data_IF_472505159314
#
_entry.id   IF_472505159314
#
_cell.length_a   1.000
_cell.length_b   1.000
_cell.length_c   1.000
_cell.angle_alpha   90.00
_cell.angle_beta   90.00
_cell.angle_gamma   90.00
#
_symmetry.space_group_name_H-M   'P 1'
#
loop_
_entity.id
_entity.type
_entity.pdbx_description
1 polymer ?
#
# COMPACT_ATOMS: atom_id res chain seq x y z
N UNK A 1 11.72 3.49 1.98
CA UNK A 1 10.88 2.17 1.82
C UNK A 1 9.95 2.44 0.26
N UNK A 2 10.31 1.98 -1.16
CA UNK A 2 9.20 1.92 -2.11
C UNK A 2 8.11 0.98 -1.98
N UNK A 3 7.10 1.78 -2.70
CA UNK A 3 6.15 0.63 -2.93
C UNK A 3 5.29 0.40 -4.02
N UNK A 4 4.88 0.05 -4.71
CA UNK A 4 3.98 -0.53 -5.75
C UNK A 4 2.65 -0.77 -5.90
N UNK A 5 2.18 0.42 -4.86
CA UNK A 5 1.08 0.34 -4.68
C UNK A 5 -0.03 1.20 -5.54
N UNK A 6 0.70 1.90 -6.42
CA UNK A 6 -0.22 2.82 -6.97
C UNK A 6 -0.50 1.99 -8.36
N UNK A 7 0.72 1.01 -8.62
CA UNK A 7 0.71 0.29 -10.11
C UNK A 7 0.03 -0.81 -9.83
N UNK A 8 -0.38 -1.65 -8.55
CA UNK A 8 -1.35 -2.46 -7.83
C UNK A 8 -2.98 -1.97 -7.91
N UNK A 9 -2.91 -0.61 -7.82
CA UNK A 9 -4.23 -0.25 -7.47
C UNK A 9 -4.91 -0.17 -9.27
N UNK A 10 -4.01 0.34 -10.02
CA UNK A 10 -4.32 0.68 -11.36
C UNK A 10 -4.62 -0.64 -12.28
N UNK A 11 -3.82 -1.63 -11.97
CA UNK A 11 -4.11 -3.03 -12.31
C UNK A 11 -5.79 -3.24 -11.94
N UNK A 12 -6.00 -3.03 -10.63
CA UNK A 12 -7.50 -3.78 -10.51
C UNK A 12 -8.32 -2.52 -10.26
N UNK A 13 -8.32 -1.33 -11.17
CA UNK A 13 -8.87 -0.66 -11.42
C UNK A 13 -9.47 0.62 -9.88
N UNK A 14 -8.88 0.20 -9.14
CA UNK A 14 -8.79 0.86 -7.36
C UNK A 14 -8.41 2.17 -7.58
N UNK A 15 -9.36 2.90 -6.87
CA UNK A 15 -9.06 4.39 -6.12
C UNK A 15 -8.20 4.32 -5.23
N UNK A 16 -7.38 5.62 -4.38
CA UNK A 16 -7.21 5.45 -3.06
C UNK A 16 -8.58 5.34 -2.35
N UNK A 17 -9.64 5.97 -2.42
CA UNK A 17 -10.60 5.76 -1.45
C UNK A 17 -11.05 4.14 -1.53
N UNK A 18 -10.81 3.68 -2.66
CA UNK A 18 -11.46 1.92 -2.64
C UNK A 18 -10.87 1.62 -1.71
N UNK A 19 -9.12 1.32 -2.02
CA UNK A 19 -8.48 0.65 -0.83
C UNK A 19 -8.44 0.98 0.33
N UNK A 20 -8.31 2.70 0.30
CA UNK A 20 -8.59 3.26 2.06
C UNK A 20 -9.65 1.90 2.52
N UNK A 21 -11.11 2.15 2.21
CA UNK A 21 -12.13 1.58 2.18
C UNK A 21 -12.18 -0.39 2.73
N UNK A 22 -10.94 -0.85 1.84
CA UNK A 22 -10.78 -2.50 1.93
C UNK A 22 -10.01 -2.34 2.93
N UNK A 23 -9.20 -1.14 3.77
CA UNK A 23 -8.55 -1.84 4.80
C UNK A 23 -8.52 -1.25 5.68
N UNK A 24 -9.71 -0.07 5.84
CA UNK A 24 -9.97 0.23 7.26
C UNK A 24 -9.47 1.52 7.61
N UNK A 25 -8.85 2.37 6.64
CA UNK A 25 -7.89 3.31 6.85
C UNK A 25 -8.54 4.86 5.91
N UNK A 26 -8.50 5.97 6.18
CA UNK A 26 -8.68 6.88 5.60
C UNK A 26 -7.89 7.14 3.86
N UNK A 27 -8.57 7.51 2.95
CA UNK A 27 -7.51 8.03 1.69
C UNK A 27 -6.44 8.58 1.74
N UNK A 28 -6.49 9.58 3.20
CA UNK A 28 -5.22 10.18 3.13
C UNK A 28 -4.15 9.44 3.56
N UNK A 29 -4.25 8.40 4.65
CA UNK A 29 -3.31 7.72 4.62
C UNK A 29 -2.99 6.56 3.82
N UNK A 30 -3.35 6.34 3.13
CA UNK A 30 -3.36 5.44 1.28
C UNK A 30 -2.14 6.70 0.70
N UNK A 31 -3.11 7.72 0.59
CA UNK A 31 -2.07 8.85 -0.41
C UNK A 31 -0.46 8.78 0.15
N UNK A 32 -0.68 8.67 1.53
CA UNK A 32 0.93 9.35 2.31
C UNK A 32 1.86 8.22 2.23
N UNK A 33 1.50 6.72 2.10
CA UNK A 33 1.68 5.83 1.93
C UNK A 33 2.65 6.03 0.88
N UNK A 34 1.76 5.91 -0.15
CA UNK A 34 2.44 5.62 -1.88
C UNK A 34 2.67 6.86 -2.10
N UNK A 35 3.33 8.09 -1.43
CA UNK A 35 4.32 8.86 -1.75
C UNK A 35 5.72 8.92 -0.91
N UNK A 36 5.21 7.61 -0.44
CA UNK A 36 6.72 7.18 0.51
C UNK A 36 7.15 8.45 1.95
N UNK A 37 6.15 8.59 2.31
CA UNK A 37 6.11 9.53 3.30
C UNK A 37 5.67 9.16 4.94
N UNK A 38 4.87 8.01 4.78
CA UNK A 38 4.89 7.69 6.13
C UNK A 38 4.62 5.78 6.00
N UNK A 39 5.65 5.45 6.72
CA UNK A 39 5.62 3.73 6.43
C UNK A 39 4.63 2.99 7.10
N UNK A 40 3.34 2.24 6.71
CA UNK A 40 2.44 1.67 7.46
C UNK A 40 2.76 0.63 8.60
N UNK A 41 1.78 -0.04 9.26
CA UNK A 41 2.37 -0.68 10.37
C UNK A 41 2.00 -1.96 9.42
N UNK A 42 2.80 -3.29 10.79
CA UNK A 42 2.91 -4.80 9.62
C UNK A 42 1.37 -5.01 9.26
N UNK A 43 0.25 -4.54 10.69
CA UNK A 43 -0.55 -5.58 10.32
C UNK A 43 -1.30 -4.24 8.53
N UNK A 44 -1.35 -3.10 8.60
CA UNK A 44 -2.26 -2.53 7.40
C UNK A 44 -1.11 -2.94 6.83
N UNK A 45 0.26 -3.06 6.30
CA UNK A 45 0.93 -3.72 5.55
C UNK A 45 0.55 -5.02 4.87
N UNK A 46 0.33 -5.54 6.15
CA UNK A 46 -0.63 -7.45 5.51
C UNK A 46 -1.90 -7.17 4.37
N UNK A 47 -2.53 -6.45 5.08
CA UNK A 47 -3.86 -6.02 5.03
C UNK A 47 -3.75 -5.41 3.31
N UNK A 48 -3.36 -4.93 3.07
CA UNK A 48 -2.91 -4.12 1.81
C UNK A 48 -2.26 -5.26 0.89
N UNK A 49 -1.33 -5.63 0.82
CA UNK A 49 -0.43 -6.48 0.19
C UNK A 49 -2.08 -8.32 0.49
N UNK A 50 -2.55 -8.27 0.95
CA UNK A 50 -3.65 -9.15 1.05
C UNK A 50 -5.14 -8.93 0.14
N UNK A 51 -5.23 -7.22 -0.19
CA UNK A 51 -5.77 -6.84 -1.14
C UNK A 51 -5.51 -7.53 -2.32
N UNK A 52 -4.40 -7.11 -2.52
CA UNK A 52 -3.64 -7.31 -4.01
C UNK A 52 -3.22 -8.69 -4.37
N UNK A 53 -3.51 -9.68 -3.28
CA UNK A 53 -3.20 -11.19 -3.26
C UNK A 53 -2.12 -10.98 -4.12
N UNK A 54 -0.47 -10.45 -3.25
CA UNK A 54 0.33 -10.39 -3.60
C UNK A 54 1.13 -10.94 -2.16
N UNK A 55 2.87 -11.32 -2.12
CA UNK A 55 3.25 -11.33 -0.99
C UNK A 55 4.09 -9.81 -0.53
N UNK A 56 3.95 -9.39 0.67
CA UNK A 56 4.21 -8.06 1.44
C UNK A 56 5.56 -7.52 0.19
N UNK A 57 6.50 -8.40 0.09
CA UNK A 57 8.42 -7.67 -0.57
C UNK A 57 7.65 -7.87 -1.61
N UNK A 58 7.32 -7.87 -2.46
CA UNK A 58 6.22 -7.59 -3.96
C UNK A 58 5.61 -5.90 -3.93
N UNK A 59 4.84 -5.70 -2.71
CA UNK A 59 4.33 -4.38 -2.60
C UNK A 59 4.89 -3.49 -1.98
N UNK A 60 6.04 -3.85 -0.77
CA UNK A 60 6.54 -3.13 -0.02
C UNK A 60 8.43 -3.48 -0.11
N UNK A 61 9.27 -2.68 -1.07
CA UNK A 61 10.53 -2.77 -1.54
C UNK A 61 11.41 -1.94 -0.47
N UNK A 62 12.06 -2.49 0.37
CA UNK A 62 13.44 -2.42 1.11
C UNK A 62 14.48 -1.48 0.01
N UNK A 63 14.60 -0.36 1.01
CA UNK A 63 15.71 0.20 0.41
C UNK A 63 17.45 0.53 0.27
N UNK A 64 18.33 0.73 0.13
CA UNK A 64 19.52 0.82 0.50
C UNK A 64 19.75 2.36 1.91
N UNK A 65 19.71 1.93 3.15
CA UNK A 65 19.82 2.80 4.45
C UNK A 65 18.24 2.48 5.07
N UNK A 66 17.18 1.53 4.42
CA UNK A 66 16.05 1.15 5.41
C UNK A 66 16.19 0.40 6.27
#
# INVERSE_FOLDING_TARGET
>A
MKNTIRIERAIKDMTQADLAEAVGVSRQTINTIESNKYVPSTVLALKIAKVFNKPLEEIFILEEGD
#
